data_IF_424336460674
#
_entry.id   IF_424336460674
#
_cell.length_a   1.000
_cell.length_b   1.000
_cell.length_c   1.000
_cell.angle_alpha   90.00
_cell.angle_beta   90.00
_cell.angle_gamma   90.00
#
_symmetry.space_group_name_H-M   'P 1'
#
loop_
_entity.id
_entity.type
_entity.pdbx_description
1 polymer ?
#
# COMPACT_ATOMS: atom_id res chain seq x y z
N UNK A 1 7.21 10.76 1.33
CA UNK A 1 8.60 11.00 1.65
C UNK A 1 8.09 11.83 -0.49
N UNK A 2 7.90 11.08 -1.57
CA UNK A 2 7.89 11.98 -2.55
C UNK A 2 6.93 12.83 -2.93
N UNK A 3 5.64 13.10 -2.22
CA UNK A 3 4.83 14.21 -2.72
C UNK A 3 5.39 15.62 -1.38
N UNK A 4 5.79 15.16 -0.24
CA UNK A 4 5.76 16.59 0.23
C UNK A 4 7.37 16.92 -0.42
N UNK A 5 8.03 16.50 -0.63
CA UNK A 5 9.37 16.69 -1.57
C UNK A 5 8.71 17.41 -2.59
N UNK A 6 7.82 16.70 -3.90
CA UNK A 6 7.23 17.50 -5.03
C UNK A 6 6.94 18.47 -4.47
N UNK A 7 6.38 19.01 -3.70
CA UNK A 7 5.60 20.70 -3.07
C UNK A 7 6.61 21.10 -3.06
N UNK A 8 8.02 21.07 -2.33
CA UNK A 8 8.78 21.31 -1.75
C UNK A 8 9.43 21.96 -2.76
N UNK A 9 9.39 21.36 -4.25
CA UNK A 9 10.41 21.28 -5.02
C UNK A 9 9.48 22.18 -6.18
N UNK A 10 8.42 22.71 -6.08
CA UNK A 10 7.45 23.38 -6.83
C UNK A 10 7.67 25.11 -6.79
N UNK A 11 8.11 25.64 -7.98
CA UNK A 11 7.67 26.92 -7.75
C UNK A 11 5.97 27.64 -7.90
N UNK A 12 5.34 28.19 -6.30
CA UNK A 12 4.43 28.37 -6.87
C UNK A 12 3.67 29.53 -7.56
N UNK A 13 5.09 29.96 -8.99
CA UNK A 13 4.65 30.79 -9.77
C UNK A 13 3.82 30.16 -10.47
N UNK A 14 4.69 29.16 -11.16
CA UNK A 14 4.74 28.30 -12.73
C UNK A 14 3.86 27.09 -11.78
N UNK A 15 3.51 26.47 -10.57
CA UNK A 15 3.32 24.85 -10.08
C UNK A 15 3.94 23.82 -11.00
N UNK A 16 5.37 24.38 -11.62
CA UNK A 16 6.43 23.46 -11.84
C UNK A 16 7.57 23.58 -11.32
N UNK A 17 8.74 22.09 -11.13
CA UNK A 17 10.02 22.74 -10.39
C UNK A 17 10.59 23.78 -10.81
N UNK A 18 11.07 23.74 -9.21
CA UNK A 18 12.24 24.79 -10.21
C UNK A 18 13.41 24.66 -10.63
N UNK A 19 13.38 25.79 -11.50
CA UNK A 19 14.85 25.24 -12.64
C UNK A 19 15.42 26.92 -12.49
N UNK A 20 16.60 26.59 -12.03
CA UNK A 20 17.02 28.23 -11.47
C UNK A 20 16.59 28.22 -10.80
N UNK A 21 16.85 27.96 -9.32
CA UNK A 21 16.20 28.69 -8.36
C UNK A 21 16.00 30.03 -7.55
N UNK A 22 15.60 31.34 -7.39
CA UNK A 22 15.81 32.49 -6.93
C UNK A 22 15.63 32.72 -5.45
N UNK A 23 16.38 33.07 -4.35
CA UNK A 23 15.59 33.28 -3.22
C UNK A 23 15.43 34.99 -3.25
N UNK A 24 14.64 35.07 -2.36
CA UNK A 24 14.40 36.50 -2.29
C UNK A 24 14.72 36.74 -0.93
N UNK A 25 14.92 38.34 -0.48
CA UNK A 25 15.06 38.54 1.06
C UNK A 25 14.55 38.04 2.15
N UNK A 26 13.28 37.63 2.02
CA UNK A 26 12.53 36.69 2.84
C UNK A 26 12.65 35.23 3.25
N UNK A 27 13.70 34.91 1.92
CA UNK A 27 13.75 33.14 1.68
C UNK A 27 12.69 32.81 1.04
N UNK A 28 11.68 33.33 0.42
CA UNK A 28 10.75 32.88 -0.69
C UNK A 28 11.61 32.69 -1.91
N UNK A 29 10.77 31.21 -2.49
CA UNK A 29 11.66 30.74 -3.57
C UNK A 29 10.83 30.57 -4.93
N UNK A 30 11.61 31.01 -6.16
CA UNK A 30 10.52 30.97 -7.31
C UNK A 30 11.94 30.60 -8.47
N UNK A 31 11.39 30.07 -9.94
CA UNK A 31 11.95 30.11 -10.73
C UNK A 31 12.88 31.41 -11.42
N UNK A 32 13.85 31.69 -12.00
CA UNK A 32 14.40 32.67 -12.52
C UNK A 32 13.36 33.27 -13.58
N UNK A 33 12.70 32.96 -14.79
CA UNK A 33 12.22 32.93 -15.43
C UNK A 33 10.58 33.43 -14.16
N UNK A 34 10.42 33.55 -13.61
CA UNK A 34 9.06 33.87 -12.56
C UNK A 34 8.98 35.17 -12.36
N UNK A 35 10.78 35.21 -11.54
CA UNK A 35 10.79 36.67 -11.31
C UNK A 35 10.38 37.61 -12.12
N UNK A 36 10.05 37.75 -12.91
CA UNK A 36 9.61 38.70 -14.21
C UNK A 36 7.98 39.00 -13.44
N UNK A 37 7.22 37.91 -13.44
CA UNK A 37 6.16 37.54 -13.16
C UNK A 37 5.77 38.57 -11.57
N UNK A 38 6.30 38.71 -10.68
CA UNK A 38 6.38 38.81 -9.43
C UNK A 38 5.75 40.64 -9.34
N UNK A 39 5.00 40.93 -8.62
CA UNK A 39 4.69 42.11 -8.44
C UNK A 39 5.54 43.53 -8.14
N UNK A 40 5.66 44.32 -8.71
CA UNK A 40 7.15 45.59 -8.75
C UNK A 40 6.54 46.21 -7.98
N UNK A 41 7.16 46.84 -6.56
CA UNK A 41 6.94 48.28 -5.88
C UNK A 41 6.75 49.48 -6.71
N UNK A 42 5.40 49.58 -6.08
CA UNK A 42 5.26 51.30 -7.01
C UNK A 42 5.88 51.79 -7.60
N UNK A 43 7.01 52.38 -6.74
CA UNK A 43 7.98 53.45 -7.24
C UNK A 43 9.95 53.20 -7.35
N UNK A 44 9.19 51.77 -6.93
CA UNK A 44 11.29 51.15 -6.84
C UNK A 44 11.47 50.31 -8.02
N UNK A 45 12.45 49.51 -7.96
CA UNK A 45 12.97 48.65 -8.36
C UNK A 45 13.29 47.29 -7.69
N UNK A 46 12.37 47.47 -6.63
CA UNK A 46 12.05 46.12 -6.14
C UNK A 46 10.86 45.40 -6.03
N UNK A 47 10.89 43.88 -5.91
CA UNK A 47 10.19 43.01 -6.24
C UNK A 47 9.33 42.37 -5.07
N UNK A 48 7.90 42.64 -5.21
CA UNK A 48 7.04 42.15 -3.72
C UNK A 48 7.06 40.73 -3.72
N UNK A 49 7.32 40.07 -2.68
CA UNK A 49 7.31 38.79 -2.22
C UNK A 49 5.87 38.63 -2.38
N UNK A 50 5.21 37.40 -3.36
CA UNK A 50 3.91 37.00 -3.11
C UNK A 50 3.15 36.38 -1.85
N UNK A 51 4.12 35.51 -0.86
CA UNK A 51 3.46 35.02 0.38
C UNK A 51 3.40 36.31 0.96
N UNK A 52 4.60 37.11 1.94
CA UNK A 52 4.14 37.58 2.96
C UNK A 52 4.92 39.64 2.51
N UNK A 53 4.68 39.77 1.35
CA UNK A 53 4.90 40.94 0.87
C UNK A 53 6.09 41.99 1.08
N UNK A 54 6.90 40.94 1.54
CA UNK A 54 8.15 41.93 2.25
C UNK A 54 8.91 41.79 0.14
N UNK A 55 9.56 43.49 0.79
CA UNK A 55 10.27 44.01 -0.80
C UNK A 55 11.75 43.19 -0.72
N UNK A 56 11.84 42.44 -2.02
CA UNK A 56 13.32 42.44 -2.36
C UNK A 56 14.02 43.31 -3.31
N UNK A 57 15.18 43.81 -3.30
CA UNK A 57 16.18 44.55 -4.11
C UNK A 57 17.08 43.83 -5.29
N UNK A 58 17.58 43.78 -5.67
CA UNK A 58 18.47 43.56 -6.96
C UNK A 58 19.38 42.65 -6.24
N UNK A 59 20.17 43.16 -4.97
CA UNK A 59 21.45 42.47 -4.31
C UNK A 59 20.69 41.45 -3.37
N UNK A 60 19.32 41.83 -2.83
CA UNK A 60 18.82 40.54 -1.81
C UNK A 60 18.68 39.49 -2.84
N UNK A 61 18.22 39.29 -4.25
CA UNK A 61 17.86 38.41 -4.81
C UNK A 61 19.46 37.35 -5.20
N UNK A 62 18.90 36.13 -4.40
CA UNK A 62 20.18 35.31 -4.76
C UNK A 62 19.91 34.11 -5.32
N UNK A 63 20.49 33.45 -6.79
CA UNK A 63 20.52 32.36 -7.44
C UNK A 63 20.68 30.89 -6.40
N UNK A 64 20.10 29.96 -6.36
CA UNK A 64 20.49 29.00 -5.81
C UNK A 64 21.00 27.83 -6.27
N UNK A 65 22.30 27.26 -6.55
CA UNK A 65 22.91 26.52 -7.27
C UNK A 65 22.57 24.96 -6.85
N UNK A 66 22.70 24.96 -5.46
CA UNK A 66 22.36 23.52 -4.65
C UNK A 66 21.06 23.14 -4.66
N UNK A 67 20.06 23.98 -4.62
CA UNK A 67 18.57 23.38 -4.70
C UNK A 67 18.19 23.37 -6.09
N UNK A 68 18.55 23.99 -6.97
CA UNK A 68 19.11 24.00 -8.55
C UNK A 68 18.99 22.40 -9.18
N UNK A 69 20.45 21.76 -8.41
CA UNK A 69 20.98 20.71 -8.46
C UNK A 69 20.28 19.58 -8.02
N UNK A 70 19.86 19.61 -6.80
CA UNK A 70 19.01 18.77 -6.25
C UNK A 70 17.52 18.75 -6.76
N UNK A 71 17.12 19.48 -7.01
CA UNK A 71 15.81 19.55 -7.59
C UNK A 71 15.43 18.52 -9.31
N UNK A 72 17.03 19.04 -9.63
CA UNK A 72 17.15 18.36 -11.09
C UNK A 72 17.46 17.07 -10.88
N UNK A 73 18.55 16.55 -9.77
CA UNK A 73 18.70 15.49 -9.80
C UNK A 73 17.13 14.43 -9.11
N UNK A 74 16.27 14.73 -8.46
CA UNK A 74 15.06 14.45 -8.02
C UNK A 74 14.24 14.14 -9.62
N UNK A 75 14.07 15.23 -10.36
CA UNK A 75 13.61 15.04 -11.24
C UNK A 75 14.10 13.89 -12.37
N UNK A 76 15.51 13.73 -11.94
CA UNK A 76 16.15 12.62 -13.00
C UNK A 76 15.69 11.54 -12.45
N UNK A 77 15.51 11.30 -11.43
CA UNK A 77 15.16 9.79 -10.95
C UNK A 77 14.01 9.71 -10.42
N UNK A 78 13.27 10.36 -10.29
CA UNK A 78 11.54 9.68 -10.43
C UNK A 78 10.82 9.31 -11.02
N UNK A 79 11.43 9.11 -12.32
CA UNK A 79 10.91 7.91 -13.35
C UNK A 79 11.29 6.71 -13.12
N UNK A 80 12.52 6.34 -12.76
CA UNK A 80 13.53 5.38 -12.27
C UNK A 80 12.76 4.70 -10.94
N UNK A 81 12.47 5.66 -10.12
CA UNK A 81 11.42 5.36 -8.85
C UNK A 81 10.21 5.28 -9.20
N UNK A 82 9.36 5.43 -9.82
CA UNK A 82 8.22 5.12 -10.20
C UNK A 82 8.52 3.78 -10.96
N UNK A 83 9.33 3.81 -12.04
CA UNK A 83 8.92 2.13 -12.25
C UNK A 83 9.53 1.16 -11.37
N UNK A 84 10.66 1.02 -10.28
CA UNK A 84 11.21 -0.12 -9.12
C UNK A 84 9.66 -0.11 -8.41
N UNK A 85 8.73 0.56 -8.25
CA UNK A 85 7.87 1.36 -7.24
C UNK A 85 6.37 0.72 -8.05
N UNK A 86 6.26 0.04 -9.09
CA UNK A 86 5.26 -0.65 -9.68
C UNK A 86 5.43 -1.77 -9.99
N UNK A 87 3.81 -2.62 -9.73
CA UNK A 87 4.26 -3.84 -9.85
C UNK A 87 4.90 -4.28 -11.28
N UNK A 88 5.40 -5.25 -11.29
CA UNK A 88 5.91 -5.68 -12.55
C UNK A 88 4.92 -6.94 -12.89
N UNK A 89 4.29 -6.76 -14.11
CA UNK A 89 2.93 -7.39 -14.86
C UNK A 89 3.06 -9.02 -14.70
N UNK A 90 4.84 -9.63 -14.75
CA UNK A 90 4.93 -10.85 -15.09
C UNK A 90 4.80 -11.38 -13.65
N UNK A 91 4.53 -10.75 -12.70
CA UNK A 91 4.14 -11.71 -11.44
C UNK A 91 2.84 -12.22 -11.41
N UNK A 92 2.10 -12.04 -12.26
CA UNK A 92 0.79 -12.35 -12.41
C UNK A 92 0.90 -14.46 -12.67
N UNK A 93 1.99 -14.79 -13.51
CA UNK A 93 2.23 -16.23 -13.59
C UNK A 93 2.49 -17.08 -12.76
N UNK A 94 2.48 -16.58 -10.82
CA UNK A 94 3.00 -17.25 -10.26
C UNK A 94 1.78 -16.79 -9.69
N UNK A 95 -0.03 -16.60 -10.53
CA UNK A 95 -0.58 -16.74 -9.34
C UNK A 95 -1.16 -18.22 -8.28
N UNK A 96 -1.25 -18.13 -7.39
CA UNK A 96 -1.62 -19.24 -6.14
C UNK A 96 -2.79 -19.38 -5.81
N UNK A 97 -3.71 -20.50 -6.28
CA UNK A 97 -5.35 -20.97 -5.71
C UNK A 97 -5.14 -20.97 -4.70
N UNK A 98 -5.15 -19.72 -3.72
CA UNK A 98 -5.63 -19.89 -2.16
C UNK A 98 -6.96 -19.95 -1.53
N UNK A 99 -7.70 -20.73 -0.84
CA UNK A 99 -8.49 -20.63 0.29
C UNK A 99 -8.09 -20.84 1.45
N UNK A 100 -9.41 -20.33 2.34
CA UNK A 100 -9.23 -20.43 3.85
C UNK A 100 -9.46 -21.43 4.39
N UNK A 101 -8.72 -21.66 5.23
CA UNK A 101 -8.63 -22.95 6.27
C UNK A 101 -9.44 -22.80 7.34
N UNK A 102 -10.82 -22.97 7.40
CA UNK A 102 -11.73 -23.46 8.45
C UNK A 102 -11.37 -23.77 9.62
N UNK A 103 -10.01 -24.20 9.67
CA UNK A 103 -9.11 -25.31 10.84
C UNK A 103 -8.90 -24.15 11.88
N UNK A 104 -8.76 -22.96 11.09
CA UNK A 104 -7.59 -22.06 12.29
C UNK A 104 -8.08 -20.90 12.07
N UNK A 105 -9.66 -20.73 11.62
CA UNK A 105 -10.43 -19.18 11.57
C UNK A 105 -10.88 -19.37 13.48
N UNK A 106 -11.00 -17.60 13.53
CA UNK A 106 -11.23 -17.18 14.78
C UNK A 106 -12.50 -18.20 15.00
N UNK A 107 -13.22 -18.21 16.49
CA UNK A 107 -14.86 -18.85 16.14
C UNK A 107 -15.50 -17.89 16.13
N UNK A 108 -15.54 -16.41 15.60
CA UNK A 108 -16.04 -15.68 15.52
C UNK A 108 -16.24 -15.19 13.89
N UNK A 109 -15.29 -15.94 12.94
CA UNK A 109 -15.01 -15.38 11.66
C UNK A 109 -16.23 -16.13 11.08
N UNK A 110 -17.33 -16.19 10.17
CA UNK A 110 -17.99 -16.36 9.46
C UNK A 110 -17.14 -16.78 7.31
N UNK A 111 -16.90 -17.60 7.27
CA UNK A 111 -16.13 -17.91 5.74
C UNK A 111 -17.81 -18.50 5.13
N UNK A 112 -17.58 -18.05 3.50
CA UNK A 112 -18.55 -18.77 2.73
C UNK A 112 -18.16 -19.55 2.21
N UNK A 113 -19.00 -20.41 1.71
CA UNK A 113 -19.20 -21.47 1.06
C UNK A 113 -17.79 -22.00 0.11
N UNK A 114 -17.33 -21.16 -0.62
CA UNK A 114 -16.39 -21.31 -1.71
C UNK A 114 -15.49 -21.26 -1.09
N UNK A 115 -15.31 -20.75 0.41
CA UNK A 115 -13.72 -20.72 1.31
C UNK A 115 -13.05 -19.34 0.51
N UNK A 116 -13.19 -18.48 -0.03
CA UNK A 116 -12.85 -16.96 -0.62
C UNK A 116 -13.34 -16.07 0.25
N UNK A 117 -14.38 -16.06 1.21
CA UNK A 117 -14.73 -14.36 1.92
C UNK A 117 -14.78 -15.05 3.49
N UNK A 118 -14.41 -13.74 4.05
CA UNK A 118 -14.08 -14.14 5.22
C UNK A 118 -14.85 -13.03 6.02
N UNK A 119 -15.54 -12.62 7.29
CA UNK A 119 -15.81 -11.46 8.53
C UNK A 119 -16.30 -12.07 9.47
N UNK A 120 -16.07 -10.66 9.97
CA UNK A 120 -16.18 -11.10 11.12
C UNK A 120 -17.97 -11.01 11.80
N UNK A 121 -18.29 -11.92 12.43
CA UNK A 121 -19.53 -11.82 12.89
C UNK A 121 -19.88 -11.35 14.19
N UNK A 122 -21.45 -11.03 15.04
CA UNK A 122 -21.64 -10.86 16.16
C UNK A 122 -22.02 -12.25 17.09
N UNK A 123 -21.58 -13.49 16.70
CA UNK A 123 -21.53 -14.36 17.08
C UNK A 123 -21.04 -15.55 16.77
N UNK A 124 -20.21 -16.15 18.19
CA UNK A 124 -19.74 -17.71 17.92
C UNK A 124 -20.29 -18.38 17.04
N UNK A 125 -19.90 -18.99 15.76
CA UNK A 125 -19.74 -20.60 15.23
C UNK A 125 -19.89 -21.76 16.34
N UNK A 126 -19.47 -21.62 17.75
CA UNK A 126 -19.09 -23.05 18.53
C UNK A 126 -18.64 -24.15 17.62
N UNK A 127 -17.61 -23.86 17.09
CA UNK A 127 -16.30 -24.88 16.08
C UNK A 127 -15.95 -25.34 17.63
N UNK A 128 -15.28 -26.39 17.24
CA UNK A 128 -14.26 -27.33 18.50
C UNK A 128 -13.06 -26.48 18.54
N UNK A 129 -13.00 -26.49 19.96
CA UNK A 129 -11.45 -26.40 20.35
C UNK A 129 -10.17 -27.29 19.52
N UNK A 130 -9.67 -26.34 18.86
CA UNK A 130 -8.75 -27.27 18.13
C UNK A 130 -7.16 -26.27 18.21
N UNK A 131 -5.84 -27.31 18.58
CA UNK A 131 -4.85 -25.88 18.79
C UNK A 131 -4.10 -25.39 17.62
N UNK A 132 -4.79 -26.00 16.10
CA UNK A 132 -4.79 -24.97 14.98
C UNK A 132 -5.25 -23.48 15.24
N UNK A 133 -6.39 -23.55 16.06
CA UNK A 133 -7.27 -22.49 15.89
C UNK A 133 -7.10 -21.11 16.73
N UNK A 134 -6.86 -19.66 16.15
CA UNK A 134 -6.90 -18.49 16.99
C UNK A 134 -7.77 -18.30 17.43
N UNK A 135 -8.17 -18.76 19.13
CA UNK A 135 -8.52 -18.62 20.09
C UNK A 135 -8.93 -17.26 20.86
N UNK A 136 -8.07 -16.31 20.07
CA UNK A 136 -8.34 -14.67 20.86
C UNK A 136 -8.35 -13.87 19.29
N UNK A 137 -7.32 -13.85 19.26
CA UNK A 137 -7.40 -12.96 17.61
C UNK A 137 -8.15 -12.87 16.22
N UNK A 138 -9.05 -12.17 15.48
CA UNK A 138 -9.73 -12.02 14.57
C UNK A 138 -9.11 -12.73 13.70
N UNK A 139 -8.56 -13.78 12.99
CA UNK A 139 -7.87 -13.42 11.77
C UNK A 139 -8.21 -15.70 11.51
N UNK A 140 -7.60 -15.95 10.01
CA UNK A 140 -7.59 -16.96 9.89
C UNK A 140 -5.96 -17.12 8.53
N UNK A 141 -5.94 -18.52 8.48
CA UNK A 141 -5.10 -18.69 7.55
C UNK A 141 -5.92 -19.36 6.39
N UNK A 142 -4.76 -19.15 5.06
CA UNK A 142 -5.21 -19.83 3.84
C UNK A 142 -4.55 -20.82 3.72
N UNK A 143 -4.89 -21.67 2.68
CA UNK A 143 -4.00 -23.20 2.12
C UNK A 143 -3.78 -22.70 0.79
N UNK A 144 -2.71 -23.33 0.04
CA UNK A 144 -2.17 -23.84 0.79
C UNK A 144 -0.63 -23.24 1.51
N UNK A 145 -0.13 -24.17 2.28
CA UNK A 145 1.12 -23.03 2.60
C UNK A 145 2.35 -23.26 1.99
N UNK A 146 3.42 -22.63 2.27
CA UNK A 146 4.58 -22.32 0.54
C UNK A 146 5.68 -22.22 1.79
N UNK A 147 6.75 -22.85 1.63
CA UNK A 147 8.17 -23.32 1.89
C UNK A 147 9.12 -23.42 0.70
N UNK A 148 8.52 -22.90 -0.73
CA UNK A 148 9.25 -22.70 -1.51
C UNK A 148 8.68 -22.08 -3.01
N UNK A 149 9.44 -21.80 -3.77
CA UNK A 149 9.24 -20.92 -4.70
C UNK A 149 8.49 -19.45 -4.74
N UNK A 150 7.46 -18.98 -5.80
CA UNK A 150 7.22 -18.24 -5.85
C UNK A 150 5.59 -17.63 -6.03
N UNK A 151 4.71 -17.39 -5.33
CA UNK A 151 3.44 -17.21 -5.16
C UNK A 151 3.00 -15.58 -5.22
N UNK A 152 1.77 -15.82 -5.63
CA UNK A 152 0.78 -14.25 -5.95
C UNK A 152 -0.73 -14.79 -5.56
N UNK A 153 -1.22 -13.63 -4.92
CA UNK A 153 -2.44 -13.90 -4.70
C UNK A 153 -3.18 -12.59 -4.93
N UNK A 154 -4.22 -11.96 -4.78
CA UNK A 154 -5.22 -10.98 -4.28
C UNK A 154 -6.22 -10.83 -3.83
N UNK A 155 -6.46 -9.71 -2.74
CA UNK A 155 -7.19 -10.01 -1.67
C UNK A 155 -8.27 -8.68 -1.97
N UNK A 156 -9.40 -8.49 -2.40
CA UNK A 156 -10.25 -7.80 -2.61
C UNK A 156 -10.80 -7.08 -0.57
N UNK A 157 -9.87 -6.11 -0.62
CA UNK A 157 -10.43 -5.75 1.42
C UNK A 157 -11.79 -4.11 1.17
N UNK A 158 -12.57 -4.22 0.24
CA UNK A 158 -13.56 -3.12 0.06
C UNK A 158 -13.26 -1.87 0.27
N UNK A 159 -14.29 -1.45 1.19
CA UNK A 159 -14.14 0.23 1.39
C UNK A 159 -14.01 0.08 3.41
N UNK A 160 -13.50 -1.38 3.53
CA UNK A 160 -13.06 -1.62 4.76
C UNK A 160 -12.40 -0.40 5.95
N UNK A 161 -12.19 -0.19 6.96
CA UNK A 161 -11.32 0.73 7.35
C UNK A 161 -10.55 -0.17 8.77
N UNK A 162 -10.96 -1.12 8.43
CA UNK A 162 -9.77 -1.99 9.13
C UNK A 162 -9.28 -3.58 8.79
N UNK A 163 -8.34 -3.80 8.69
CA UNK A 163 -8.09 -4.94 7.84
C UNK A 163 -6.48 -5.12 7.68
N UNK A 164 -6.01 -6.40 8.12
CA UNK A 164 -4.96 -6.94 8.03
C UNK A 164 -4.76 -7.90 6.89
N UNK A 165 -3.26 -7.94 5.96
CA UNK A 165 -3.50 -9.09 5.02
C UNK A 165 -1.92 -9.57 4.74
N UNK A 166 -1.37 -10.40 4.60
CA UNK A 166 -0.27 -10.43 4.47
C UNK A 166 0.22 -12.15 4.46
N UNK A 167 1.21 -12.39 5.14
CA UNK A 167 1.81 -14.20 5.56
C UNK A 167 2.34 -13.96 6.92
N UNK A 168 2.06 -15.15 7.37
CA UNK A 168 2.90 -15.99 8.57
C UNK A 168 3.14 -17.25 8.81
N UNK A 169 4.35 -17.28 9.81
CA UNK A 169 4.79 -18.91 10.24
C UNK A 169 3.72 -19.28 10.34
N UNK A 170 3.48 -21.11 9.62
CA UNK A 170 2.88 -21.85 9.75
C UNK A 170 2.60 -22.10 11.39
N UNK A 171 4.12 -22.41 11.94
CA UNK A 171 4.10 -22.37 13.55
C UNK A 171 4.17 -21.11 14.43
N UNK A 172 3.29 -20.08 13.76
CA UNK A 172 3.08 -18.99 14.42
C UNK A 172 2.33 -19.30 15.93
N UNK A 173 1.97 -18.34 16.83
CA UNK A 173 1.71 -18.65 17.86
C UNK A 173 -0.05 -18.30 17.70
N UNK A 174 -0.79 -19.19 18.20
CA UNK A 174 -2.75 -19.10 17.81
C UNK A 174 -3.35 -18.63 19.23
N UNK A 175 -2.66 -18.98 20.48
CA UNK A 175 -3.67 -19.20 21.70
C UNK A 175 -2.87 -17.49 22.10
N UNK A 176 -4.06 -17.00 22.66
CA UNK A 176 -3.89 -15.56 23.18
C UNK A 176 -3.95 -14.50 22.33
N UNK A 177 -4.02 -13.36 22.65
CA UNK A 177 -3.21 -12.40 22.24
C UNK A 177 -1.73 -12.14 21.02
N UNK A 178 -2.01 -12.35 19.89
CA UNK A 178 -0.77 -12.02 19.10
C UNK A 178 -0.21 -10.45 18.39
N UNK A 179 0.62 -10.32 18.70
CA UNK A 179 1.33 -8.70 17.94
C UNK A 179 1.74 -9.31 16.64
N UNK A 180 1.24 -8.29 15.82
CA UNK A 180 1.36 -8.82 13.98
C UNK A 180 2.71 -7.82 13.63
N UNK A 181 3.21 -8.75 14.15
CA UNK A 181 4.62 -8.20 14.02
C UNK A 181 5.97 -9.09 13.11
N UNK A 182 6.65 -8.83 12.16
CA UNK A 182 8.06 -9.59 11.35
C UNK A 182 8.63 -10.31 12.62
N UNK A 183 9.18 -9.77 13.58
CA UNK A 183 9.88 -10.54 14.78
C UNK A 183 9.06 -11.89 15.16
N UNK A 184 7.82 -11.64 15.20
CA UNK A 184 6.84 -12.72 15.44
C UNK A 184 6.69 -13.76 14.78
N UNK A 185 7.08 -13.20 13.24
CA UNK A 185 6.56 -14.10 12.56
C UNK A 185 5.11 -13.89 11.62
N UNK A 186 5.10 -12.69 11.72
CA UNK A 186 3.61 -12.11 10.65
C UNK A 186 3.98 -11.05 9.90
N UNK A 187 3.87 -10.92 8.75
CA UNK A 187 4.68 -10.06 7.50
C UNK A 187 3.46 -9.36 6.69
N UNK A 188 2.51 -8.66 7.36
CA UNK A 188 1.57 -8.37 7.43
C UNK A 188 1.38 -6.62 6.88
N UNK A 189 0.34 -6.31 5.95
CA UNK A 189 -0.03 -4.75 5.89
C UNK A 189 -1.22 -4.80 6.44
N UNK A 190 -1.67 -3.64 6.74
CA UNK A 190 -3.31 -3.32 6.82
C UNK A 190 -3.56 -1.90 7.33
N UNK A 191 -4.67 -1.47 7.32
CA UNK A 191 -5.46 -0.24 7.69
C UNK A 191 -6.01 -0.90 9.05
N UNK A 192 -5.85 0.25 9.74
CA UNK A 192 -6.16 0.70 10.96
C UNK A 192 -6.31 2.35 11.82
N UNK A 193 -7.44 2.64 12.10
CA UNK A 193 -7.74 3.71 12.35
C UNK A 193 -7.11 5.09 12.00
N UNK A 194 -7.82 4.90 10.07
CA UNK A 194 -7.35 5.34 9.31
C UNK A 194 -6.04 5.71 8.33
N UNK A 195 -5.30 4.69 8.97
CA UNK A 195 -3.30 4.57 8.82
C UNK A 195 -3.24 3.35 7.82
N UNK A 196 -2.73 3.16 7.10
CA UNK A 196 -1.97 2.37 6.29
C UNK A 196 -0.65 2.20 6.97
N UNK A 197 -0.58 0.85 7.62
CA UNK A 197 0.86 0.18 8.30
C UNK A 197 1.20 -0.96 8.10
N UNK A 198 2.73 -1.32 8.20
CA UNK A 198 3.42 -2.92 7.67
C UNK A 198 3.72 -3.15 9.34
N UNK A 199 3.94 -4.77 9.91
CA UNK A 199 3.93 -5.22 11.27
C UNK A 199 5.35 -5.10 10.83
N UNK A 200 6.30 -4.03 11.20
CA UNK A 200 7.86 -4.06 11.54
C UNK A 200 7.64 -3.82 12.80
N UNK A 201 9.04 -3.26 13.62
CA UNK A 201 9.73 -3.03 15.10
C UNK A 201 10.24 -1.81 14.93
N UNK A 202 10.15 -0.86 14.97
CA UNK A 202 8.86 -0.58 15.48
C UNK A 202 7.87 0.01 14.08
N UNK A 203 6.23 0.03 14.49
CA UNK A 203 5.57 -0.10 13.21
C UNK A 203 5.98 0.89 12.01
N UNK A 204 5.83 0.79 10.83
CA UNK A 204 6.01 1.51 9.75
C UNK A 204 4.69 1.98 9.47
N UNK A 205 4.61 3.03 9.10
CA UNK A 205 3.42 4.26 8.57
C UNK A 205 3.67 4.17 7.17
N UNK A 206 2.45 3.85 6.56
CA UNK A 206 3.06 3.56 5.08
C UNK A 206 1.84 4.97 4.37
N UNK A 207 2.49 5.34 3.45
CA UNK A 207 1.55 6.37 2.36
C UNK A 207 1.29 5.55 1.16
N UNK A 208 -0.42 5.55 1.45
CA UNK A 208 -0.98 4.68 0.52
C UNK A 208 -2.06 5.38 0.02
N UNK A 209 -2.64 5.00 -1.37
CA UNK A 209 -3.71 5.58 -1.90
C UNK A 209 -4.70 5.51 -0.91
N UNK A 210 -5.97 6.42 -0.42
CA UNK A 210 -7.11 6.20 0.21
C UNK A 210 -8.11 5.18 -0.56
N UNK A 211 -7.84 5.38 -1.99
CA UNK A 211 -8.82 4.48 -2.58
C UNK A 211 -8.66 2.97 -2.76
N UNK A 212 -7.70 2.47 -2.22
CA UNK A 212 -7.13 0.95 -1.84
C UNK A 212 -8.37 0.30 -1.90
N UNK A 213 -8.73 -1.08 -2.70
CA UNK A 213 -9.88 -1.59 -2.50
C UNK A 213 -9.35 -3.10 -2.94
N UNK A 214 -7.96 -3.21 -3.48
CA UNK A 214 -7.56 -4.40 -3.82
C UNK A 214 -5.95 -4.78 -3.50
N UNK A 215 -5.26 -5.71 -2.80
CA UNK A 215 -3.93 -5.91 -2.34
C UNK A 215 -3.83 -6.89 -3.31
N UNK A 216 -2.53 -6.84 -3.76
CA UNK A 216 -1.47 -7.61 -4.19
C UNK A 216 -0.96 -8.57 -3.73
N UNK A 217 -0.82 -9.51 -3.39
CA UNK A 217 0.52 -10.34 -2.47
C UNK A 217 1.61 -10.93 -2.93
N UNK A 218 2.89 -10.83 -3.11
CA UNK A 218 3.78 -11.05 -3.80
C UNK A 218 4.96 -12.43 -2.66
N UNK A 219 4.71 -13.21 -2.52
CA UNK A 219 5.85 -14.24 -1.65
C UNK A 219 7.10 -14.84 -2.75
N UNK A 220 8.21 -14.45 -2.40
CA UNK A 220 9.08 -15.07 -3.37
C UNK A 220 9.77 -15.31 -2.26
N UNK A 221 10.28 -16.99 -2.13
CA UNK A 221 10.67 -17.89 -0.99
C UNK A 221 11.82 -17.69 -1.41
N UNK A 222 12.16 -17.95 -2.55
CA UNK A 222 13.83 -17.67 -2.96
C UNK A 222 14.85 -16.65 -2.55
N UNK A 223 14.14 -15.79 -2.19
CA UNK A 223 14.67 -14.43 -1.88
C UNK A 223 14.12 -13.78 -0.75
N UNK A 224 13.51 -14.45 -0.12
CA UNK A 224 13.04 -14.59 1.24
C UNK A 224 12.28 -13.10 1.60
N UNK A 225 11.59 -13.01 0.52
CA UNK A 225 10.52 -11.67 0.37
C UNK A 225 9.42 -12.12 0.09
N UNK A 226 8.55 -10.95 0.96
CA UNK A 226 6.73 -10.32 0.36
C UNK A 226 6.46 -9.28 0.25
N UNK A 227 6.30 -9.07 -0.80
CA UNK A 227 5.95 -7.81 -1.28
C UNK A 227 3.98 -7.23 -1.56
N UNK A 228 4.12 -6.07 -1.59
CA UNK A 228 2.36 -5.52 -1.56
C UNK A 228 1.93 -4.91 -2.43
N UNK A 229 1.30 -4.81 -3.16
CA UNK A 229 0.54 -3.60 -4.65
C UNK A 229 -0.64 -3.51 -4.20
N UNK A 230 -1.15 -2.40 -4.73
CA UNK A 230 -2.45 -1.71 -4.66
C UNK A 230 -2.38 -2.27 -6.22
N UNK A 231 -3.19 -3.09 -6.06
CA UNK A 231 -3.37 -3.91 -7.73
C UNK A 231 -4.33 -2.72 -8.63
N UNK A 232 -4.99 -1.79 -8.29
CA UNK A 232 -5.77 -0.86 -9.48
C UNK A 232 -5.23 -0.02 -10.29
N UNK A 233 -3.95 0.93 -9.55
CA UNK A 233 -2.79 1.89 -9.92
C UNK A 233 -1.76 0.47 -9.95
N UNK A 234 -1.18 -0.33 -9.73
CA UNK A 234 -0.45 -0.96 -9.96
C UNK A 234 1.45 -0.82 -9.03
N UNK A 235 0.61 0.45 -8.51
CA UNK A 235 1.79 0.84 -7.12
C UNK A 235 2.14 0.14 -6.20
N UNK A 236 3.60 0.02 -5.51
CA UNK A 236 4.14 -0.78 -4.38
C UNK A 236 3.63 -0.26 -3.11
N UNK A 237 3.27 -1.14 -2.23
CA UNK A 237 3.04 -0.76 -0.82
C UNK A 237 4.04 -0.54 -0.15
N UNK A 238 4.68 -2.04 -0.24
CA UNK A 238 5.65 -2.48 1.13
C UNK A 238 6.82 -3.78 0.42
N UNK A 239 7.53 -3.69 1.06
CA UNK A 239 8.63 -5.00 1.14
C UNK A 239 8.82 -5.50 2.47
N UNK A 240 8.32 -6.32 3.02
CA UNK A 240 9.35 -7.37 3.91
C UNK A 240 10.85 -7.66 2.86
N UNK A 241 11.67 -7.78 3.66
CA UNK A 241 12.96 -8.75 3.31
C UNK A 241 13.23 -9.56 4.87
N UNK A 242 14.11 -10.27 4.34
CA UNK A 242 14.64 -11.70 4.82
C UNK A 242 13.87 -12.38 6.17
N UNK A 243 12.85 -12.53 5.13
CA UNK A 243 12.05 -13.71 5.60
C UNK A 243 13.21 -15.20 5.65
N UNK A 244 12.57 -15.99 6.43
CA UNK A 244 13.74 -17.12 6.99
C UNK A 244 13.19 -18.15 5.73
N UNK A 245 14.10 -18.83 5.37
CA UNK A 245 14.12 -20.00 4.39
C UNK A 245 13.57 -21.31 4.60
N UNK A 246 13.80 -21.59 5.98
CA UNK A 246 13.21 -22.69 6.62
C UNK A 246 11.87 -23.17 7.21
N UNK A 247 11.41 -22.19 6.61
CA UNK A 247 10.12 -21.92 7.29
C UNK A 247 8.64 -21.94 6.37
N UNK A 248 7.77 -22.58 6.69
CA UNK A 248 6.72 -22.96 5.85
C UNK A 248 5.63 -21.23 6.17
N UNK A 249 5.31 -20.63 5.61
CA UNK A 249 4.20 -19.67 5.40
C UNK A 249 2.70 -19.94 4.88
N UNK A 250 2.08 -19.36 5.80
CA UNK A 250 0.56 -19.35 5.41
C UNK A 250 -0.10 -17.78 4.86
N UNK A 251 -0.88 -17.62 4.42
CA UNK A 251 -1.36 -16.32 3.50
C UNK A 251 -2.43 -16.56 5.23
N UNK A 252 -2.09 -14.79 5.23
CA UNK A 252 -3.20 -14.61 6.57
C UNK A 252 -3.61 -13.45 6.17
N UNK A 253 -5.17 -13.60 6.98
CA UNK A 253 -6.44 -12.42 6.74
C UNK A 253 -6.87 -11.89 7.73
N UNK A 254 -7.22 -11.15 8.36
CA UNK A 254 -7.57 -10.28 9.82
C UNK A 254 -8.61 -9.79 9.44
N UNK A 255 -10.21 -9.72 9.06
CA UNK A 255 -11.20 -8.63 8.14
C UNK A 255 -11.55 -7.88 10.00
N UNK A 256 -12.26 -6.92 9.43
CA UNK A 256 -12.38 -5.59 10.43
C UNK A 256 -13.11 -5.83 11.46
N UNK A 257 -13.18 -6.27 12.66
CA UNK A 257 -13.81 -6.11 14.21
C UNK A 257 -15.29 -5.15 13.79
N UNK A 258 -16.28 -6.11 14.15
CA UNK A 258 -17.73 -5.75 13.64
C UNK A 258 -17.90 -4.51 14.75
N UNK A 259 -17.22 -3.99 15.44
CA UNK A 259 -17.70 -3.14 16.93
C UNK A 259 -16.88 -1.43 16.20
N UNK A 260 -16.05 -1.88 15.20
CA UNK A 260 -15.12 -0.71 15.03
C UNK A 260 -16.00 0.12 13.42
N UNK A 261 -16.53 -1.04 12.90
CA UNK A 261 -16.30 -0.57 11.35
C UNK A 261 -18.07 -0.78 10.89
N UNK A 262 -19.42 -1.14 11.71
CA UNK A 262 -20.36 -2.07 11.40
C UNK A 262 -20.38 -3.26 10.88
N UNK A 263 -21.09 -3.64 10.17
CA UNK A 263 -21.40 -5.06 9.68
C UNK A 263 -20.80 -4.39 8.16
N UNK A 264 -19.39 -5.30 8.48
CA UNK A 264 -18.94 -6.37 7.53
C UNK A 264 -17.97 -5.92 6.52
N UNK A 265 -16.43 -5.65 7.16
CA UNK A 265 -15.27 -5.22 6.15
C UNK A 265 -15.20 -6.39 6.33
N UNK A 266 -15.51 -7.47 4.82
CA UNK A 266 -15.83 -8.79 4.71
C UNK A 266 -14.09 -8.62 3.98
N UNK A 267 -12.97 -9.51 3.93
CA UNK A 267 -12.05 -10.51 2.96
C UNK A 267 -12.33 -10.80 2.47
N UNK A 268 -12.04 -10.85 0.31
CA UNK A 268 -12.17 -11.90 -0.47
C UNK A 268 -11.01 -11.58 -1.06
N UNK A 269 -10.16 -13.44 -1.20
CA UNK A 269 -9.70 -14.03 -1.83
C UNK A 269 -10.46 -13.80 -3.59
N UNK A 270 -9.60 -12.96 -4.57
CA UNK A 270 -9.94 -13.12 -5.69
C UNK A 270 -9.91 -14.35 -6.35
N UNK A 271 -10.20 -15.08 -7.11
CA UNK A 271 -10.00 -16.46 -7.88
C UNK A 271 -9.19 -16.11 -8.86
N UNK A 272 -8.64 -16.86 -9.39
CA UNK A 272 -6.96 -16.66 -10.45
C UNK A 272 -7.94 -17.19 -11.72
N UNK A 273 -8.07 -16.18 -12.45
CA UNK A 273 -8.22 -16.21 -13.81
C UNK A 273 -7.40 -17.02 -14.97
N UNK A 274 -8.25 -18.39 -15.00
CA UNK A 274 -7.17 -19.31 -15.79
C UNK A 274 -7.40 -18.47 -17.56
N UNK A 275 -6.28 -18.26 -18.00
CA UNK A 275 -6.22 -17.79 -19.43
C UNK A 275 -7.25 -18.92 -19.99
N UNK A 276 -8.25 -19.28 -20.43
CA UNK A 276 -9.19 -20.19 -21.05
C UNK A 276 -10.34 -20.94 -21.43
N UNK A 277 -11.38 -20.02 -20.52
CA UNK A 277 -13.01 -20.23 -20.23
C UNK A 277 -13.28 -18.78 -20.29
N UNK A 278 -13.31 -18.14 -21.63
CA UNK A 278 -14.00 -17.40 -22.18
C UNK A 278 -14.79 -18.49 -22.86
N UNK A 279 -16.20 -18.86 -22.49
CA UNK A 279 -17.31 -19.64 -23.33
C UNK A 279 -18.16 -18.52 -23.83
N UNK A 280 -17.81 -18.85 -25.43
CA UNK A 280 -18.87 -17.64 -26.06
C UNK A 280 -20.16 -17.76 -25.70
N UNK A 281 -21.40 -17.22 -25.75
CA UNK A 281 -22.33 -16.89 -25.31
C UNK A 281 -23.35 -17.62 -26.75
N UNK A 282 -23.65 -18.74 -26.54
CA UNK A 282 -24.62 -19.82 -27.76
C UNK A 282 -25.32 -18.18 -28.03
N UNK A 283 -25.30 -18.63 -29.86
CA UNK A 283 -26.24 -17.93 -30.49
C UNK A 283 -27.46 -19.07 -30.13
N UNK A 284 -28.36 -17.90 -29.50
CA UNK A 284 -29.97 -18.54 -30.01
C UNK A 284 -30.55 -17.64 -31.35
N UNK A 285 -30.68 -18.50 -32.05
CA UNK A 285 -31.25 -18.04 -33.25
C UNK A 285 -32.58 -18.60 -33.43
N UNK A 286 -33.23 -17.92 -33.74
CA UNK A 286 -34.94 -17.67 -33.48
C UNK A 286 -34.88 -18.68 -34.66
N UNK A 287 -36.26 -19.74 -34.16
CA UNK A 287 -36.76 -20.65 -35.54
C UNK A 287 -38.29 -20.50 -35.39
N UNK A 288 -39.00 -20.28 -36.37
CA UNK A 288 -40.43 -19.86 -36.30
C UNK A 288 -41.15 -20.81 -35.62
#
# INVERSE_FOLDING_TARGET
MAEHFKEVGRCLMCLSHLETPMYLKCGYVCCLRCLDSLQREPDGEGLLCPSCSTISRKKDIKPSTQLGRLIAKVKELEPQLEAVLRMNPKILRFQADVTLDVSTANDYLVISEDLRSVYCGCFRQNQRCRPERFNYALCVLGSPGFSSGRHYWEVDVGISKEWDVGVCRDSANRQGPILLSSEFGFWTVGLRKDFFQAGTMPVSVLSVSPRLRRVGVFLDMNFGTVSFYHVSDGSHIFTFTKIPAAETLRPFFAPADPNMDGRGGALRICPVVKPGTASCPGDSGQDI
#
